data_IF_040158196470
#
_entry.id   IF_040158196470
#
_cell.length_a   1.000
_cell.length_b   1.000
_cell.length_c   1.000
_cell.angle_alpha   90.00
_cell.angle_beta   90.00
_cell.angle_gamma   90.00
#
_symmetry.space_group_name_H-M   'P 1'
#
loop_
_entity.id
_entity.type
_entity.pdbx_description
1 polymer ?
#
# COMPACT_ATOMS: atom_id res chain seq x y z
N UNK A 1 3.19 13.98 24.47
CA UNK A 1 2.70 13.00 23.28
C UNK A 1 1.03 13.25 23.48
N UNK A 2 0.28 14.02 22.17
CA UNK A 2 -0.67 13.66 22.39
C UNK A 2 -1.29 12.53 22.47
N UNK A 3 -2.13 12.52 23.27
CA UNK A 3 -3.00 11.12 23.94
C UNK A 3 -3.57 10.14 22.82
N UNK A 4 -4.15 10.89 21.75
CA UNK A 4 -4.39 9.92 20.48
C UNK A 4 -3.63 8.93 19.92
N UNK A 5 -2.18 9.63 19.45
CA UNK A 5 -1.29 8.54 19.15
C UNK A 5 -1.40 7.37 20.17
N UNK A 6 -1.23 7.85 21.27
CA UNK A 6 -0.31 6.80 22.19
C UNK A 6 -1.49 5.93 22.25
N UNK A 7 -3.08 6.21 22.45
CA UNK A 7 -3.57 5.76 22.18
C UNK A 7 -3.96 4.19 20.68
N UNK A 8 -3.73 5.08 19.91
CA UNK A 8 -3.76 3.92 18.72
C UNK A 8 -2.53 2.92 18.91
N UNK A 9 -1.00 3.16 19.03
CA UNK A 9 0.14 2.52 19.24
C UNK A 9 -0.52 1.14 20.53
N UNK A 10 -0.67 1.70 21.78
CA UNK A 10 -1.45 0.46 22.93
C UNK A 10 -2.35 -0.45 22.06
N UNK A 11 -3.53 0.41 21.49
CA UNK A 11 -4.38 -0.63 20.62
C UNK A 11 -3.84 -2.02 20.02
N UNK A 12 -2.91 -1.24 19.00
CA UNK A 12 -1.81 -2.26 17.91
C UNK A 12 -1.24 -3.21 18.87
N UNK A 13 -0.56 -2.56 19.74
CA UNK A 13 0.22 -3.74 20.70
C UNK A 13 -0.71 -4.78 21.09
N UNK A 14 -1.58 -4.21 22.10
CA UNK A 14 -2.91 -4.91 21.96
C UNK A 14 -3.35 -6.00 21.38
N UNK A 15 -3.87 -5.58 19.91
CA UNK A 15 -4.14 -6.52 19.04
C UNK A 15 -2.71 -7.71 18.79
N UNK A 16 -1.77 -7.19 18.32
CA UNK A 16 -0.43 -7.99 18.40
C UNK A 16 -0.34 -9.14 19.55
N UNK A 17 -0.34 -8.62 21.05
CA UNK A 17 -0.38 -9.76 21.60
C UNK A 17 -1.77 -10.64 21.81
N UNK A 18 -2.36 -10.48 21.57
CA UNK A 18 -3.54 -11.34 21.55
C UNK A 18 -3.41 -12.27 20.12
N UNK A 19 -2.74 -11.65 19.01
CA UNK A 19 -2.85 -12.54 18.16
C UNK A 19 -1.44 -13.45 18.27
N UNK A 20 -0.50 -13.02 18.82
CA UNK A 20 0.47 -14.01 19.55
C UNK A 20 0.17 -14.91 20.41
N UNK A 21 -0.45 -14.62 21.23
CA UNK A 21 -1.16 -15.54 22.55
C UNK A 21 -2.30 -16.51 21.66
N UNK A 22 -2.84 -16.16 20.96
CA UNK A 22 -3.94 -17.26 20.15
C UNK A 22 -2.77 -18.03 19.44
N UNK A 23 -1.80 -17.92 18.73
CA UNK A 23 -0.86 -18.62 18.01
C UNK A 23 -0.08 -19.24 19.35
N UNK A 24 0.28 -18.72 19.98
CA UNK A 24 1.06 -19.50 21.12
C UNK A 24 0.24 -20.86 21.87
N UNK A 25 -0.94 -20.47 22.27
CA UNK A 25 -2.17 -20.89 23.08
C UNK A 25 -2.42 -22.10 22.03
N UNK A 26 -2.56 -22.22 20.43
CA UNK A 26 -2.92 -23.46 19.83
C UNK A 26 -1.56 -24.17 19.57
N UNK A 27 -0.49 -23.45 19.41
CA UNK A 27 0.56 -24.58 19.00
C UNK A 27 0.57 -25.22 20.59
N UNK A 28 0.78 -25.29 21.47
CA UNK A 28 0.94 -25.96 22.92
C UNK A 28 -0.20 -26.63 22.87
N UNK A 29 -1.31 -26.50 22.28
CA UNK A 29 -2.68 -26.93 22.70
C UNK A 29 -2.13 -28.76 21.15
N UNK A 30 -1.70 -28.28 20.28
CA UNK A 30 -1.43 -29.14 19.25
C UNK A 30 -0.66 -29.87 19.36
N UNK A 31 0.42 -29.43 20.30
CA UNK A 31 1.85 -30.10 20.51
C UNK A 31 1.71 -30.58 22.04
N UNK A 32 1.38 -31.59 22.30
CA UNK A 32 1.51 -31.79 23.97
C UNK A 32 2.52 -32.32 24.52
N UNK A 33 3.22 -33.02 23.73
CA UNK A 33 5.01 -33.53 23.93
C UNK A 33 6.06 -32.56 23.97
N UNK A 34 5.33 -30.98 24.24
CA UNK A 34 6.55 -30.43 24.53
C UNK A 34 6.76 -30.70 25.86
N UNK A 35 8.14 -30.53 26.44
CA UNK A 35 9.10 -30.34 27.71
C UNK A 35 8.26 -28.54 28.43
N UNK A 36 8.19 -28.70 29.26
CA UNK A 36 8.22 -27.55 30.17
C UNK A 36 8.81 -26.06 29.98
N UNK A 37 10.15 -26.85 29.59
CA UNK A 37 10.88 -25.48 29.25
C UNK A 37 10.93 -24.97 27.74
N UNK A 38 10.59 -25.91 26.43
CA UNK A 38 10.23 -25.46 25.51
C UNK A 38 9.11 -24.58 25.50
N UNK A 39 7.74 -24.84 26.17
CA UNK A 39 6.80 -24.17 26.69
C UNK A 39 6.76 -22.67 27.17
N UNK A 40 8.18 -22.55 27.74
CA UNK A 40 8.59 -21.34 28.43
C UNK A 40 9.25 -20.46 27.58
N UNK A 41 10.28 -21.00 27.01
CA UNK A 41 11.16 -20.51 25.97
C UNK A 41 10.14 -20.00 24.41
N UNK A 42 9.20 -21.01 24.20
CA UNK A 42 8.26 -20.26 23.26
C UNK A 42 7.58 -19.19 23.96
N UNK A 43 6.84 -19.14 25.21
CA UNK A 43 6.30 -17.81 25.51
C UNK A 43 6.96 -16.69 25.58
N UNK A 44 8.13 -17.06 25.94
CA UNK A 44 9.40 -15.46 25.80
C UNK A 44 9.58 -14.85 24.28
N UNK A 45 9.86 -16.12 23.57
CA UNK A 45 9.94 -16.07 22.39
C UNK A 45 8.45 -14.96 21.95
N UNK A 46 7.22 -15.67 21.88
CA UNK A 46 6.39 -15.17 21.39
C UNK A 46 6.06 -13.62 22.16
N UNK A 47 6.07 -12.69 23.42
CA UNK A 47 6.35 -11.80 24.04
C UNK A 47 7.66 -11.08 23.08
N UNK A 48 8.38 -11.32 22.58
CA UNK A 48 9.49 -10.63 22.16
C UNK A 48 9.00 -10.16 20.77
N UNK A 49 8.61 -11.54 20.29
CA UNK A 49 8.06 -11.08 18.57
C UNK A 49 6.75 -10.34 19.10
N UNK A 50 6.18 -10.37 19.47
CA UNK A 50 4.67 -9.40 19.74
C UNK A 50 5.07 -7.83 20.05
N UNK A 51 6.35 -7.63 20.50
CA UNK A 51 6.63 -6.08 20.77
C UNK A 51 7.72 -5.80 19.82
N UNK A 52 8.33 -6.62 19.02
CA UNK A 52 9.25 -6.33 18.00
C UNK A 52 9.04 -5.05 17.21
N UNK A 53 7.75 -5.46 16.65
CA UNK A 53 7.26 -4.74 15.94
C UNK A 53 7.36 -2.96 15.08
N UNK A 54 6.42 -3.05 17.34
CA UNK A 54 6.06 -1.61 17.34
C UNK A 54 7.46 -0.82 18.03
N UNK A 55 7.93 -1.67 18.59
CA UNK A 55 9.40 -0.98 18.76
C UNK A 55 10.46 -0.75 17.64
N UNK A 56 10.36 -1.48 16.66
CA UNK A 56 11.16 -1.17 15.59
C UNK A 56 10.50 -0.08 14.90
N UNK A 57 9.37 -0.24 14.60
CA UNK A 57 8.84 0.99 13.79
C UNK A 57 9.29 2.36 14.84
N UNK A 58 9.12 2.17 16.36
CA UNK A 58 9.06 3.41 16.77
C UNK A 58 10.83 4.00 16.60
N UNK A 59 11.62 2.95 16.42
CA UNK A 59 13.17 3.01 15.93
C UNK A 59 13.29 3.60 15.10
N UNK A 60 12.94 3.48 13.80
CA UNK A 60 12.99 3.83 12.25
C UNK A 60 12.43 5.12 12.33
N UNK A 61 11.15 5.49 13.00
CA UNK A 61 10.73 7.09 13.27
C UNK A 61 11.89 7.76 14.14
N UNK A 62 12.47 7.62 14.75
CA UNK A 62 13.57 7.94 15.38
C UNK A 62 15.36 8.10 15.08
N UNK A 63 15.69 6.79 14.08
CA UNK A 63 16.76 7.07 13.93
C UNK A 63 16.82 6.15 12.34
N UNK A 64 17.96 6.58 11.51
CA UNK A 64 17.82 6.42 9.89
C UNK A 64 19.54 5.67 9.78
N UNK A 65 19.57 4.41 10.25
CA UNK A 65 20.89 3.78 10.05
C UNK A 65 20.87 2.16 9.44
N UNK A 66 21.69 1.76 9.21
CA UNK A 66 21.47 -0.12 8.85
C UNK A 66 21.23 -0.70 9.50
N UNK A 67 21.53 -1.07 10.89
CA UNK A 67 21.09 -1.56 12.05
C UNK A 67 19.33 -1.58 12.25
N UNK A 68 18.81 -0.43 12.14
CA UNK A 68 17.08 0.32 12.77
C UNK A 68 16.86 -0.56 11.24
N UNK A 69 17.02 -0.02 10.00
CA UNK A 69 16.61 -0.53 9.13
C UNK A 69 16.62 -2.41 8.95
N UNK A 70 17.51 -3.22 9.25
CA UNK A 70 17.28 -4.60 9.27
C UNK A 70 16.53 -5.10 10.46
N UNK A 71 16.60 -4.35 11.46
CA UNK A 71 15.80 -4.23 12.76
C UNK A 71 14.18 -4.49 12.45
N UNK A 72 14.00 -3.52 11.50
CA UNK A 72 12.52 -3.57 10.94
C UNK A 72 12.09 -4.30 10.28
N UNK A 73 13.11 -4.52 9.27
CA UNK A 73 12.89 -5.47 8.23
C UNK A 73 12.30 -6.83 8.82
N UNK A 74 13.28 -7.70 9.95
CA UNK A 74 12.85 -8.56 10.48
C UNK A 74 11.67 -8.41 11.46
N UNK A 75 11.47 -7.31 11.81
CA UNK A 75 10.18 -7.48 12.71
C UNK A 75 8.95 -7.18 11.65
N UNK A 76 9.02 -6.49 10.73
CA UNK A 76 8.04 -6.82 9.39
C UNK A 76 8.03 -7.89 8.80
N UNK A 77 8.81 -8.82 8.87
CA UNK A 77 8.82 -10.08 7.80
C UNK A 77 8.07 -11.15 9.14
N UNK A 78 8.53 -11.16 10.13
CA UNK A 78 7.58 -11.79 11.22
C UNK A 78 6.06 -11.01 11.59
N UNK A 79 5.95 -10.01 11.37
CA UNK A 79 4.66 -9.18 11.30
C UNK A 79 3.67 -10.12 9.81
N UNK A 80 4.26 -10.21 8.90
CA UNK A 80 3.74 -10.91 8.05
C UNK A 80 3.73 -12.19 8.45
N UNK A 81 4.45 -13.29 9.00
CA UNK A 81 3.97 -14.65 9.33
C UNK A 81 3.59 -14.86 10.31
N UNK A 82 3.55 -14.29 11.62
CA UNK A 82 2.18 -14.04 12.34
C UNK A 82 1.00 -13.78 11.94
N UNK A 83 0.80 -13.03 11.05
CA UNK A 83 -0.59 -12.98 10.16
C UNK A 83 -1.32 -14.48 9.37
N UNK A 84 0.06 -15.46 9.10
CA UNK A 84 -0.46 -16.37 8.49
C UNK A 84 -0.51 -17.32 9.52
N UNK A 85 -0.31 -17.26 10.57
CA UNK A 85 0.12 -18.08 11.70
C UNK A 85 -1.20 -17.99 12.62
N UNK A 86 -1.68 -17.09 12.57
CA UNK A 86 -3.13 -16.57 12.98
C UNK A 86 -4.11 -17.45 12.33
N UNK A 87 -4.23 -16.91 10.95
CA UNK A 87 -5.16 -18.02 10.23
C UNK A 87 -4.95 -19.14 10.49
N UNK A 88 -3.74 -19.37 9.95
CA UNK A 88 -3.63 -20.87 10.36
C UNK A 88 -4.08 -21.74 11.68
N UNK A 89 -4.07 -21.24 12.75
CA UNK A 89 -4.42 -21.42 14.06
C UNK A 89 -5.77 -21.27 14.51
N UNK A 90 -6.39 -19.98 13.23
CA UNK A 90 -8.17 -20.49 13.17
C UNK A 90 -8.39 -21.75 12.43
N UNK A 91 -8.14 -21.44 11.25
CA UNK A 91 -8.20 -23.00 10.64
C UNK A 91 -7.80 -24.09 11.99
N UNK A 92 -6.97 -24.48 12.09
CA UNK A 92 -6.51 -25.53 12.70
C UNK A 92 -7.37 -25.31 13.61
N UNK A 93 -8.18 -25.03 14.74
CA UNK A 93 -8.95 -25.10 15.94
C UNK A 93 -10.34 -25.32 15.05
N UNK A 94 -10.51 -24.66 14.10
CA UNK A 94 -12.33 -24.90 13.37
C UNK A 94 -12.47 -26.48 12.57
N UNK A 95 -10.86 -26.91 11.51
CA UNK A 95 -10.99 -28.26 11.24
C UNK A 95 -10.76 -29.87 12.51
N UNK A 96 -10.13 -28.90 13.40
CA UNK A 96 -10.39 -30.48 15.01
C UNK A 96 -11.48 -30.17 15.31
N UNK A 97 -12.20 -28.94 15.53
CA UNK A 97 -13.62 -29.07 16.14
C UNK A 97 -14.35 -29.76 14.96
N UNK A 98 -14.53 -29.63 14.12
CA UNK A 98 -14.98 -30.63 12.76
C UNK A 98 -14.97 -31.82 13.12
N UNK A 99 -13.94 -32.64 13.26
CA UNK A 99 -13.51 -33.68 13.55
C UNK A 99 -13.54 -34.37 14.68
N UNK A 100 -13.45 -33.40 15.28
CA UNK A 100 -13.71 -33.86 16.78
C UNK A 100 -15.59 -34.55 17.11
N UNK A 101 -16.07 -33.34 16.73
CA UNK A 101 -17.73 -33.63 16.79
C UNK A 101 -18.50 -34.53 15.35
N UNK A 102 -17.45 -34.68 14.41
CA UNK A 102 -17.96 -35.45 13.26
C UNK A 102 -18.14 -37.00 13.71
N UNK A 103 -17.78 -37.10 14.77
CA UNK A 103 -17.67 -38.96 14.89
C UNK A 103 -17.41 -40.05 13.94
N UNK A 104 -16.80 -39.50 12.48
CA UNK A 104 -16.21 -40.26 11.74
C UNK A 104 -14.58 -40.84 12.36
N UNK A 105 -13.85 -40.40 13.15
CA UNK A 105 -12.59 -40.63 13.42
C UNK A 105 -12.71 -41.26 15.06
N UNK A 106 -12.24 -42.49 15.26
CA UNK A 106 -12.27 -43.21 16.73
C UNK A 106 -11.26 -42.55 17.52
N UNK A 107 -10.12 -41.95 16.85
CA UNK A 107 -9.12 -41.12 17.76
C UNK A 107 -9.03 -39.91 17.38
N UNK A 108 -9.61 -38.52 17.29
CA UNK A 108 -9.67 -37.73 17.14
C UNK A 108 -8.27 -36.83 17.20
N UNK A 109 -7.70 -37.37 18.75
CA UNK A 109 -6.71 -36.63 19.21
C UNK A 109 -5.19 -37.29 18.72
N UNK A 110 -5.05 -38.19 17.96
CA UNK A 110 -4.32 -38.61 16.95
C UNK A 110 -4.05 -37.45 15.56
N UNK A 111 -5.15 -36.75 15.44
CA UNK A 111 -4.76 -35.92 14.06
C UNK A 111 -4.47 -34.46 15.08
N UNK A 112 -4.07 -34.12 16.24
CA UNK A 112 -3.61 -32.75 16.83
C UNK A 112 -2.38 -32.67 15.98
N UNK A 113 -1.13 -33.26 16.10
CA UNK A 113 0.17 -32.79 15.70
C UNK A 113 -0.24 -32.97 13.80
N UNK A 114 -0.17 -34.20 13.22
CA UNK A 114 -0.08 -33.26 12.05
C UNK A 114 -1.16 -32.61 11.36
N UNK A 115 -2.15 -32.34 11.70
CA UNK A 115 -3.43 -31.20 11.63
C UNK A 115 -2.39 -30.05 11.46
N UNK A 116 -1.89 -29.84 12.26
CA UNK A 116 -1.24 -28.24 12.65
C UNK A 116 0.22 -28.59 12.24
N UNK A 117 1.40 -29.63 11.58
CA UNK A 117 1.90 -29.57 10.97
C UNK A 117 1.70 -28.99 9.26
N UNK A 118 1.00 -29.64 8.79
CA UNK A 118 0.33 -29.42 7.66
C UNK A 118 -0.22 -28.13 7.74
N UNK A 119 -0.97 -27.33 8.39
CA UNK A 119 -1.71 -25.75 8.33
C UNK A 119 -0.63 -24.61 8.13
N UNK A 120 0.35 -25.54 9.28
CA UNK A 120 1.71 -24.35 9.61
C UNK A 120 2.96 -24.38 8.70
N UNK A 121 2.78 -25.41 8.46
CA UNK A 121 3.97 -25.69 6.68
C UNK A 121 2.99 -24.88 5.34
N UNK A 122 1.40 -24.91 5.49
CA UNK A 122 1.16 -23.56 4.42
C UNK A 122 1.40 -22.51 4.75
N UNK A 123 1.11 -21.83 5.92
CA UNK A 123 1.53 -20.75 6.46
C UNK A 123 2.41 -20.30 6.00
N UNK A 124 3.89 -21.23 6.38
CA UNK A 124 5.73 -20.79 5.84
C UNK A 124 5.57 -20.78 4.41
N UNK A 125 4.67 -21.11 3.67
CA UNK A 125 4.82 -21.42 2.83
C UNK A 125 4.26 -19.97 2.04
N UNK A 126 3.19 -19.34 2.43
CA UNK A 126 2.67 -18.78 1.79
C UNK A 126 3.29 -17.40 2.09
N UNK A 127 4.06 -17.62 3.38
CA UNK A 127 5.01 -16.20 4.69
C UNK A 127 5.82 -16.52 2.48
N UNK A 128 6.88 -17.42 2.48
CA UNK A 128 8.05 -17.30 1.98
C UNK A 128 7.17 -16.76 0.12
N UNK A 129 6.07 -17.03 -0.43
CA UNK A 129 5.92 -17.09 -1.38
C UNK A 129 5.29 -15.45 -1.39
N UNK A 130 4.99 -15.20 -0.74
CA UNK A 130 4.30 -13.42 -0.11
C UNK A 130 5.50 -12.64 -0.45
N UNK A 131 7.30 -12.76 0.17
CA UNK A 131 8.14 -12.36 0.37
C UNK A 131 8.87 -12.64 -1.11
N UNK A 132 8.16 -13.54 -1.73
CA UNK A 132 9.35 -13.73 -3.61
C UNK A 132 8.04 -12.89 -4.59
N UNK A 133 7.09 -12.71 -4.04
CA UNK A 133 5.70 -12.15 -5.37
C UNK A 133 5.83 -10.89 -4.93
N UNK A 134 6.15 -10.13 -3.45
CA UNK A 134 6.51 -8.86 -3.75
C UNK A 134 7.21 -8.11 -4.24
N UNK A 135 8.58 -9.14 -4.75
CA UNK A 135 9.80 -8.50 -5.52
C UNK A 135 9.93 -8.11 -6.92
N UNK A 136 8.37 -9.09 -7.28
CA UNK A 136 7.99 -9.29 -9.11
C UNK A 136 7.03 -7.81 -9.16
N UNK A 137 7.97 -7.13 -9.88
CA UNK A 137 6.73 -5.47 -10.62
C UNK A 137 6.18 -6.30 -12.00
N UNK A 138 4.27 -6.01 -11.53
CA UNK A 138 4.09 -6.32 -13.01
C UNK A 138 3.62 -5.24 -13.82
N UNK A 139 3.61 -5.17 -14.98
CA UNK A 139 3.32 -4.29 -16.21
C UNK A 139 2.02 -4.54 -16.31
N UNK A 140 1.15 -3.29 -15.71
CA UNK A 140 -0.53 -3.38 -16.08
C UNK A 140 -0.94 -2.49 -17.04
N UNK A 141 -1.11 -2.72 -18.33
CA UNK A 141 -1.65 -2.24 -19.64
C UNK A 141 -3.18 -1.49 -19.41
N UNK A 142 -3.59 -0.53 -19.67
CA UNK A 142 -5.21 -0.38 -19.54
C UNK A 142 -5.16 0.93 -20.74
N UNK A 143 -6.57 0.42 -21.54
CA UNK A 143 -6.62 1.73 -22.30
C UNK A 143 -7.58 2.80 -21.24
N UNK A 144 -7.30 4.11 -21.67
CA UNK A 144 -8.19 4.81 -21.09
C UNK A 144 -8.26 5.70 -22.46
N UNK A 145 -9.90 5.72 -21.88
CA UNK A 145 -10.74 6.47 -22.88
C UNK A 145 -11.36 7.72 -21.96
N UNK A 146 -10.73 8.88 -22.33
CA UNK A 146 -11.59 10.32 -21.84
C UNK A 146 -12.50 11.37 -22.59
N UNK A 147 -13.58 11.54 -22.25
CA UNK A 147 -14.18 12.27 -23.52
C UNK A 147 -13.59 13.75 -23.83
N UNK A 148 -13.63 14.17 -25.27
CA UNK A 148 -13.15 15.07 -25.56
C UNK A 148 -11.54 15.28 -25.33
N UNK A 149 -10.42 13.98 -25.07
CA UNK A 149 -9.20 13.80 -24.93
C UNK A 149 -8.55 14.94 -26.37
N UNK A 150 -8.12 15.51 -26.23
CA UNK A 150 -7.11 16.48 -27.17
C UNK A 150 -6.69 15.09 -28.36
N UNK A 151 -6.91 15.41 -29.45
CA UNK A 151 -5.84 14.76 -30.42
C UNK A 151 -3.84 14.92 -29.60
N UNK A 152 -3.70 15.88 -29.74
CA UNK A 152 -2.50 15.46 -29.21
C UNK A 152 -2.22 14.88 -27.84
N UNK A 153 -2.83 14.35 -27.30
CA UNK A 153 -3.07 13.50 -26.32
C UNK A 153 -3.54 11.68 -27.08
N UNK A 154 -4.07 11.55 -28.08
CA UNK A 154 -4.15 9.97 -28.71
C UNK A 154 -3.30 9.01 -29.00
N UNK A 155 -3.03 8.19 -28.70
CA UNK A 155 -2.20 7.40 -28.54
C UNK A 155 -0.37 7.75 -28.01
N UNK A 156 -0.72 8.57 -26.97
CA UNK A 156 0.53 8.84 -25.95
C UNK A 156 0.30 7.77 -24.69
N UNK A 157 1.32 7.53 -24.09
CA UNK A 157 1.51 6.98 -22.78
C UNK A 157 1.78 7.46 -21.84
N UNK A 158 1.17 6.89 -20.62
CA UNK A 158 1.49 7.33 -19.49
C UNK A 158 1.83 6.58 -18.74
N UNK A 159 2.96 6.40 -17.95
CA UNK A 159 2.75 5.29 -16.56
C UNK A 159 2.47 5.70 -15.22
N UNK A 160 2.09 5.21 -14.48
CA UNK A 160 1.40 5.64 -12.86
C UNK A 160 2.35 4.64 -12.03
N UNK A 161 3.07 5.02 -11.24
CA UNK A 161 3.42 4.47 -10.18
C UNK A 161 3.17 4.77 -8.29
N UNK A 162 2.32 4.19 -7.64
CA UNK A 162 1.91 4.64 -6.33
C UNK A 162 2.55 3.67 -6.00
N UNK A 163 2.66 4.24 -4.34
CA UNK A 163 2.63 3.31 -3.29
C UNK A 163 3.79 2.77 -3.22
N UNK A 164 4.99 3.29 -3.43
CA UNK A 164 6.32 2.66 -3.19
C UNK A 164 7.21 2.96 -1.82
N UNK A 165 6.58 3.21 -1.14
CA UNK A 165 6.72 3.42 0.36
C UNK A 165 8.62 3.19 0.28
N UNK A 166 9.18 4.26 -0.12
CA UNK A 166 10.56 4.28 -0.14
C UNK A 166 11.21 4.58 1.43
N UNK A 167 11.55 3.63 1.69
CA UNK A 167 12.21 3.26 3.49
C UNK A 167 13.01 2.29 3.93
N UNK A 168 13.22 2.32 5.27
CA UNK A 168 14.23 1.04 5.40
C UNK A 168 13.45 -0.62 4.94
N UNK A 169 12.36 -0.54 3.84
CA UNK A 169 12.39 -1.92 3.56
C UNK A 169 12.23 -1.62 1.86
N UNK A 170 11.65 -0.41 1.05
CA UNK A 170 12.03 -0.27 0.05
C UNK A 170 12.92 0.87 -0.22
N UNK A 171 14.07 0.25 -0.03
CA UNK A 171 15.68 1.40 0.13
C UNK A 171 16.22 1.46 -1.86
N UNK A 172 16.74 1.99 -2.00
CA UNK A 172 17.17 3.11 -3.30
C UNK A 172 17.17 2.50 -4.60
N UNK A 173 17.95 1.32 -3.79
CA UNK A 173 17.87 -0.11 -5.51
C UNK A 173 16.26 -0.60 -5.46
N UNK A 174 15.48 -0.57 -4.47
CA UNK A 174 13.87 -0.90 -5.28
C UNK A 174 13.24 0.22 -5.82
N UNK A 175 13.93 1.84 -6.02
CA UNK A 175 13.57 2.89 -6.27
C UNK A 175 14.24 2.79 -8.03
N UNK A 176 15.49 2.06 -7.51
CA UNK A 176 15.91 1.68 -9.09
C UNK A 176 15.67 0.77 -10.27
N UNK A 177 15.09 -0.17 -9.60
CA UNK A 177 14.65 -1.16 -10.29
C UNK A 177 13.29 -0.80 -10.91
N UNK A 178 12.17 0.17 -10.26
CA UNK A 178 10.92 0.57 -10.46
C UNK A 178 11.30 1.76 -11.52
N UNK A 179 12.11 3.12 -10.96
CA UNK A 179 12.47 3.74 -12.22
C UNK A 179 13.28 2.86 -13.78
N UNK A 180 13.97 2.07 -13.44
CA UNK A 180 14.51 1.48 -14.49
C UNK A 180 13.13 0.55 -15.39
N UNK A 181 12.39 -0.12 -14.86
CA UNK A 181 10.82 -1.22 -15.28
C UNK A 181 9.82 0.15 -15.50
N UNK A 182 9.93 1.64 -15.64
CA UNK A 182 8.88 2.76 -15.32
C UNK A 182 9.65 2.74 -17.17
N UNK A 183 10.99 3.20 -17.10
CA UNK A 183 11.47 4.19 -18.54
C UNK A 183 11.57 3.01 -19.58
N UNK A 184 11.28 2.11 -19.18
CA UNK A 184 11.64 0.67 -20.42
C UNK A 184 10.43 0.78 -21.28
N UNK A 185 8.89 1.57 -20.68
CA UNK A 185 7.88 1.49 -21.31
C UNK A 185 7.99 3.11 -21.88
N UNK A 186 8.77 3.47 -21.86
CA UNK A 186 9.36 5.28 -22.93
C UNK A 186 7.91 5.64 -22.62
N UNK A 187 7.62 6.62 -21.58
CA UNK A 187 6.36 6.98 -21.29
C UNK A 187 6.74 8.85 -21.36
N UNK A 188 5.61 9.23 -22.29
CA UNK A 188 4.96 10.58 -22.67
C UNK A 188 4.68 11.21 -21.45
N UNK A 189 4.54 10.60 -20.09
CA UNK A 189 4.00 11.48 -18.83
C UNK A 189 4.09 9.90 -18.02
N UNK A 190 4.89 10.78 -16.58
CA UNK A 190 4.70 9.91 -15.44
C UNK A 190 3.51 10.48 -14.27
N UNK A 191 3.18 9.92 -13.93
CA UNK A 191 1.59 10.00 -12.97
C UNK A 191 2.23 9.27 -11.37
N UNK A 192 2.36 9.91 -10.31
CA UNK A 192 2.56 9.37 -8.74
C UNK A 192 1.56 10.18 -7.91
N UNK A 193 0.22 8.98 -7.97
CA UNK A 193 -0.51 9.35 -6.65
C UNK A 193 -0.16 9.03 -5.60
N UNK A 194 0.87 9.35 -4.74
CA UNK A 194 1.17 9.38 -3.42
C UNK A 194 2.03 8.34 -3.09
N UNK A 195 2.34 8.01 -1.54
CA UNK A 195 2.86 7.17 -0.69
C UNK A 195 4.31 7.05 -1.35
N UNK A 196 5.07 7.79 -2.28
CA UNK A 196 6.12 7.87 -2.44
C UNK A 196 7.17 7.44 -1.20
N UNK A 197 7.14 7.96 -0.61
CA UNK A 197 7.62 7.55 1.05
C UNK A 197 6.94 6.52 2.18
N UNK A 198 7.66 6.06 2.53
CA UNK A 198 7.24 5.27 3.84
C UNK A 198 6.74 6.49 5.07
N UNK A 199 7.26 7.71 5.48
CA UNK A 199 6.98 8.58 6.30
C UNK A 199 7.57 8.19 7.65
N UNK A 200 8.68 7.25 7.20
CA UNK A 200 10.00 7.30 8.06
C UNK A 200 11.08 8.15 8.20
N UNK A 201 11.70 7.92 9.35
CA UNK A 201 13.07 8.85 9.20
C UNK A 201 14.00 8.13 8.11
N UNK A 202 14.45 8.82 7.46
CA UNK A 202 15.59 8.65 6.23
C UNK A 202 15.89 9.99 5.28
N UNK A 203 17.41 9.35 4.77
CA UNK A 203 17.86 10.32 3.47
C UNK A 203 16.54 10.46 2.18
N UNK A 204 16.29 11.46 2.51
CA UNK A 204 15.14 11.28 1.16
C UNK A 204 15.30 11.70 -0.03
N UNK A 205 16.79 12.60 -0.40
CA UNK A 205 17.14 12.88 -1.24
C UNK A 205 17.61 11.66 -2.35
N UNK A 206 18.67 10.99 -1.31
CA UNK A 206 19.10 9.79 -1.48
C UNK A 206 18.17 8.73 -2.04
N UNK A 207 17.14 8.27 -1.21
CA UNK A 207 16.02 7.24 -1.83
C UNK A 207 15.42 7.80 -3.25
N UNK A 208 14.92 9.47 -3.61
CA UNK A 208 14.88 9.53 -4.48
C UNK A 208 15.59 9.81 -5.81
N UNK A 209 16.97 9.77 -5.62
CA UNK A 209 17.74 10.73 -6.46
C UNK A 209 17.40 9.44 -7.94
N UNK A 210 17.30 8.40 -7.83
CA UNK A 210 16.70 7.14 -9.35
C UNK A 210 16.16 7.67 -10.28
N UNK A 211 15.20 8.82 -9.66
CA UNK A 211 13.90 9.20 -9.96
C UNK A 211 14.39 10.54 -10.99
N UNK A 212 15.30 11.31 -11.24
CA UNK A 212 16.10 11.78 -12.13
C UNK A 212 16.47 11.66 -13.32
N UNK A 213 16.23 9.75 -13.57
CA UNK A 213 16.96 9.15 -14.56
C UNK A 213 15.55 9.44 -15.20
N UNK A 214 14.30 9.34 -14.60
CA UNK A 214 13.01 9.49 -15.54
C UNK A 214 13.29 10.70 -16.18
N UNK A 215 12.53 10.53 -17.99
CA UNK A 215 12.51 12.04 -18.63
C UNK A 215 11.68 12.14 -19.89
N UNK A 216 10.18 12.04 -19.28
CA UNK A 216 9.29 11.86 -19.55
C UNK A 216 9.18 13.08 -20.75
N UNK A 217 8.78 13.38 -21.65
CA UNK A 217 8.68 14.51 -22.42
C UNK A 217 7.62 15.67 -22.35
N UNK A 218 6.77 15.20 -21.26
CA UNK A 218 5.12 15.61 -20.89
C UNK A 218 5.73 16.28 -19.27
N UNK A 219 6.82 15.69 -18.60
CA UNK A 219 7.10 15.59 -17.45
C UNK A 219 6.89 14.74 -16.65
N UNK A 220 6.62 14.86 -14.77
CA UNK A 220 6.10 13.78 -14.14
C UNK A 220 5.57 14.03 -13.00
N UNK A 221 4.32 14.51 -12.58
CA UNK A 221 3.29 14.82 -12.37
C UNK A 221 3.08 13.84 -10.42
N UNK A 222 2.97 14.40 -9.23
CA UNK A 222 3.03 14.03 -7.64
C UNK A 222 1.89 15.04 -7.40
N UNK A 223 0.89 14.08 -6.60
CA UNK A 223 0.08 14.35 -5.21
C UNK A 223 0.43 13.47 -4.13
N UNK A 224 0.35 14.20 -2.58
CA UNK A 224 0.68 13.14 -1.95
C UNK A 224 -0.10 12.19 -1.49
N UNK A 225 0.51 11.21 -0.39
CA UNK A 225 -0.63 10.08 0.35
C UNK A 225 -0.22 10.42 2.15
N UNK A 226 -0.76 9.65 2.22
CA UNK A 226 -1.27 9.53 3.78
C UNK A 226 0.11 9.93 4.24
N UNK A 227 1.10 9.01 3.89
CA UNK A 227 2.63 8.77 4.46
C UNK A 227 3.40 10.26 4.23
N UNK A 228 3.19 10.51 3.39
CA UNK A 228 4.18 12.12 3.24
C UNK A 228 3.38 13.09 4.25
N UNK A 229 2.23 12.92 4.64
CA UNK A 229 1.31 13.75 5.81
C UNK A 229 1.45 13.17 6.99
N UNK A 230 2.23 12.28 7.44
CA UNK A 230 2.24 11.58 9.13
C UNK A 230 2.72 12.70 9.43
N UNK A 231 3.78 13.58 8.96
CA UNK A 231 4.15 14.28 9.50
C UNK A 231 4.30 16.20 8.79
N UNK A 232 5.05 16.44 8.94
CA UNK A 232 5.16 17.67 8.11
C UNK A 232 5.36 17.54 6.84
N UNK A 233 4.81 17.44 5.43
CA UNK A 233 4.42 17.05 4.35
C UNK A 233 5.88 17.84 3.72
N UNK A 234 6.22 19.33 4.28
CA UNK A 234 6.86 20.23 3.42
C UNK A 234 8.38 19.32 3.19
N UNK A 235 8.98 18.77 4.22
CA UNK A 235 10.39 18.14 3.69
C UNK A 235 10.17 16.81 2.54
N UNK A 236 8.96 16.02 2.42
CA UNK A 236 9.21 14.99 1.20
C UNK A 236 8.71 15.74 -0.22
N UNK A 237 7.90 17.23 -0.06
CA UNK A 237 7.58 17.86 -1.41
C UNK A 237 8.67 18.56 -1.46
N UNK A 238 9.67 18.89 -0.86
CA UNK A 238 10.62 19.85 -1.01
C UNK A 238 11.73 18.63 -1.46
N UNK A 239 11.78 17.49 -1.33
CA UNK A 239 12.71 16.36 -1.89
C UNK A 239 12.57 16.06 -3.05
N UNK A 240 11.31 15.85 -3.30
CA UNK A 240 10.42 15.17 -4.70
C UNK A 240 10.85 16.85 -5.72
N UNK A 241 10.59 17.58 -5.14
CA UNK A 241 10.83 18.80 -6.24
C UNK A 241 11.99 18.82 -6.69
N UNK A 242 13.36 18.33 -6.04
CA UNK A 242 14.67 18.97 -6.05
C UNK A 242 14.85 17.74 -7.20
N UNK A 243 14.11 16.29 -7.05
CA UNK A 243 14.41 15.69 -8.45
C UNK A 243 13.45 15.92 -9.66
N UNK A 244 12.75 17.10 -10.33
CA UNK A 244 12.61 17.80 -11.12
C UNK A 244 11.15 16.93 -10.92
N UNK A 245 10.37 16.69 -10.22
CA UNK A 245 8.80 16.59 -10.04
C UNK A 245 7.92 17.34 -9.67
N UNK A 246 6.87 17.73 -10.88
CA UNK A 246 6.35 18.73 -10.15
C UNK A 246 5.11 18.08 -9.57
N UNK A 247 5.35 18.79 -8.12
CA UNK A 247 4.16 18.26 -6.97
C UNK A 247 2.69 19.41 -7.34
N UNK A 248 1.85 18.20 -7.44
CA UNK A 248 0.10 19.11 -7.78
C UNK A 248 -0.70 19.10 -5.88
N UNK A 249 0.02 20.06 -5.11
CA UNK A 249 -0.78 20.67 -3.76
C UNK A 249 -1.71 21.12 -3.96
N UNK A 250 -2.71 20.64 -4.00
CA UNK A 250 -3.78 21.33 -4.64
C UNK A 250 -3.95 22.44 -5.32
N UNK A 251 -2.94 22.05 -6.62
CA UNK A 251 -2.83 22.48 -7.76
C UNK A 251 -3.12 21.81 -9.02
N UNK A 252 -3.26 22.46 -10.18
CA UNK A 252 -3.39 22.07 -11.48
C UNK A 252 -2.18 22.65 -12.57
N UNK A 253 -2.19 22.24 -13.84
CA UNK A 253 -1.40 21.91 -14.74
C UNK A 253 -2.80 21.89 -15.78
N UNK A 254 -2.04 22.60 -16.92
CA UNK A 254 -2.29 22.32 -18.56
C UNK A 254 -1.07 21.49 -19.07
N UNK A 255 -1.43 20.58 -19.69
CA UNK A 255 -0.24 20.25 -20.51
C UNK A 255 -0.56 19.49 -21.97
N UNK A 256 -0.37 20.16 -22.47
CA UNK A 256 -0.92 20.13 -24.16
C UNK A 256 -2.88 19.98 -24.38
N UNK A 257 -3.29 20.82 -23.76
CA UNK A 257 -4.77 20.76 -23.37
C UNK A 257 -5.50 20.15 -22.60
N UNK A 258 -4.74 19.03 -22.12
CA UNK A 258 -4.94 18.10 -21.11
C UNK A 258 -5.38 19.01 -19.41
N UNK A 259 -5.96 18.81 -18.75
CA UNK A 259 -5.31 19.50 -17.50
C UNK A 259 -5.12 18.16 -16.47
N UNK A 260 -4.51 18.51 -15.55
CA UNK A 260 -3.63 18.01 -14.87
C UNK A 260 -3.78 18.29 -13.37
N UNK A 261 -5.01 17.47 -12.07
CA UNK A 261 -4.78 18.51 -11.14
C UNK A 261 -4.53 17.36 -10.18
N UNK A 262 -3.99 17.92 -8.89
CA UNK A 262 -3.37 17.03 -7.94
C UNK A 262 -4.22 17.49 -6.36
N UNK A 263 -4.57 16.46 -5.94
CA UNK A 263 -5.05 17.20 -4.46
C UNK A 263 -4.30 16.65 -3.25
N UNK A 264 -3.88 16.76 -2.17
CA UNK A 264 -3.27 16.45 -1.09
C UNK A 264 -4.45 15.49 -0.49
N UNK A 265 -4.00 14.66 0.60
CA UNK A 265 -4.15 13.36 0.90
C UNK A 265 -5.47 13.95 2.43
N UNK A 266 -4.44 15.33 3.04
CA UNK A 266 -5.42 15.63 4.41
C UNK A 266 -6.99 16.26 3.88
N UNK A 267 -6.65 17.18 2.69
CA UNK A 267 -8.17 17.73 1.98
C UNK A 267 -8.91 17.06 1.52
N UNK A 268 -8.27 15.69 0.35
CA UNK A 268 -9.39 14.58 0.05
C UNK A 268 -10.00 13.67 1.54
N UNK A 269 -9.44 13.68 2.41
CA UNK A 269 -9.81 12.76 3.41
C UNK A 269 -11.44 13.41 3.82
N UNK A 270 -11.48 14.83 4.08
CA UNK A 270 -12.68 15.21 4.64
C UNK A 270 -13.47 15.98 3.04
N UNK A 271 -14.88 15.40 3.02
CA UNK A 271 -15.89 16.09 2.01
C UNK A 271 -16.03 17.22 2.26
N UNK A 272 -15.44 18.54 2.85
CA UNK A 272 -15.79 19.75 2.96
C UNK A 272 -14.58 20.26 2.56
N UNK A 273 -13.03 19.88 2.78
CA UNK A 273 -12.01 20.38 2.26
C UNK A 273 -11.87 19.95 1.09
N UNK A 274 -12.40 18.55 0.51
CA UNK A 274 -11.99 18.01 -0.34
C UNK A 274 -12.61 18.94 -2.07
N UNK A 275 -13.96 19.22 -1.39
CA UNK A 275 -14.99 20.31 -1.84
C UNK A 275 -14.59 21.57 -2.70
N UNK A 276 -14.24 22.22 -1.08
CA UNK A 276 -12.74 23.41 -1.58
C UNK A 276 -12.08 23.47 -1.88
N UNK A 277 -11.19 22.51 -2.18
CA UNK A 277 -9.86 22.51 -2.89
C UNK A 277 -10.19 22.24 -4.33
N UNK A 278 -11.17 21.49 -5.09
CA UNK A 278 -11.56 20.97 -6.20
C UNK A 278 -12.51 22.40 -6.86
N UNK A 279 -13.41 23.33 -5.68
CA UNK A 279 -14.17 24.34 -6.43
C UNK A 279 -12.94 25.36 -6.80
N UNK A 280 -11.88 25.74 -5.38
CA UNK A 280 -10.52 26.68 -6.02
C UNK A 280 -9.42 26.24 -7.40
N UNK A 281 -9.83 25.41 -7.31
CA UNK A 281 -8.71 25.06 -8.86
C UNK A 281 -9.54 25.10 -10.12
N UNK A 282 -11.03 24.78 -9.64
CA UNK A 282 -11.99 24.97 -11.01
C UNK A 282 -12.00 26.43 -11.36
N UNK A 283 -12.41 27.39 -10.15
CA UNK A 283 -12.32 28.78 -10.57
C UNK A 283 -11.45 29.71 -11.63
N UNK A 284 -10.30 29.26 -10.70
CA UNK A 284 -8.99 28.97 -11.45
C UNK A 284 -8.94 29.14 -13.06
N UNK A 285 -9.60 27.83 -13.30
CA UNK A 285 -9.50 27.77 -14.62
C UNK A 285 -10.98 28.15 -15.59
N UNK A 286 -11.30 28.82 -15.07
CA UNK A 286 -12.77 29.55 -16.14
C UNK A 286 -12.93 30.54 -16.69
N UNK A 287 -11.53 31.20 -17.12
CA UNK A 287 -11.32 32.49 -17.76
C UNK A 287 -11.10 31.62 -19.50
N UNK A 288 -11.18 30.60 -19.59
CA UNK A 288 -10.63 29.71 -20.93
C UNK A 288 -11.93 29.36 -21.48
N UNK A 289 -13.11 29.25 -20.68
CA UNK A 289 -14.61 29.09 -21.35
C UNK A 289 -14.57 27.81 -21.83
N UNK A 290 -13.40 27.02 -22.06
CA UNK A 290 -13.17 25.45 -22.78
C UNK A 290 -13.78 24.49 -21.25
N UNK A 291 -14.45 23.08 -21.71
CA UNK A 291 -14.89 22.33 -21.21
C UNK A 291 -13.22 21.09 -21.18
N UNK A 292 -12.19 21.70 -20.57
CA UNK A 292 -11.16 20.66 -20.58
C UNK A 292 -11.50 19.52 -20.14
N UNK A 293 -10.59 18.12 -20.66
CA UNK A 293 -11.05 16.92 -20.37
C UNK A 293 -10.16 16.89 -18.97
N UNK A 294 -9.80 16.19 -17.73
CA UNK A 294 -9.53 15.95 -16.57
C UNK A 294 -8.85 14.88 -16.00
N UNK A 295 -7.68 15.11 -15.54
CA UNK A 295 -7.06 13.89 -14.88
C UNK A 295 -6.97 14.44 -13.29
N UNK A 296 -7.54 13.42 -12.26
CA UNK A 296 -7.23 13.96 -11.10
C UNK A 296 -6.75 13.07 -10.58
N UNK A 297 -4.97 13.48 -9.49
CA UNK A 297 -4.15 12.46 -8.90
C UNK A 297 -5.21 12.83 -7.41
N UNK A 298 -5.25 11.59 -7.09
CA UNK A 298 -5.97 11.37 -5.52
C UNK A 298 -5.85 10.26 -4.97
N UNK A 299 -5.07 10.15 -3.86
CA UNK A 299 -4.52 9.02 -3.59
C UNK A 299 -5.35 8.00 -3.05
N UNK A 300 -5.90 8.06 -2.71
CA UNK A 300 -7.32 7.33 -2.08
C UNK A 300 -8.24 7.37 -3.15
N UNK A 301 -9.12 6.70 -3.35
CA UNK A 301 -10.44 6.24 -4.04
C UNK A 301 -11.57 6.63 -3.40
N UNK A 302 -11.45 7.57 -2.69
CA UNK A 302 -12.47 8.21 -1.78
C UNK A 302 -13.27 9.42 -2.72
N UNK A 303 -14.77 9.99 -1.92
CA UNK A 303 -15.43 11.04 -2.37
C UNK A 303 -15.66 11.30 -3.67
N UNK A 304 -15.68 9.94 -4.43
CA UNK A 304 -15.56 9.65 -5.78
C UNK A 304 -17.13 10.67 -6.34
N UNK A 305 -18.30 11.14 -5.61
CA UNK A 305 -19.59 11.58 -6.11
C UNK A 305 -18.90 13.19 -5.99
N UNK A 306 -18.03 13.86 -5.11
CA UNK A 306 -17.71 15.12 -5.01
C UNK A 306 -16.61 15.08 -6.26
N UNK A 307 -15.71 14.32 -6.56
CA UNK A 307 -14.80 14.38 -7.62
C UNK A 307 -15.58 14.34 -9.00
N UNK A 308 -16.47 13.46 -9.29
CA UNK A 308 -17.77 13.07 -10.40
C UNK A 308 -18.33 14.68 -10.62
N UNK A 309 -19.24 15.30 -9.43
CA UNK A 309 -19.45 16.20 -9.44
C UNK A 309 -18.87 17.63 -9.79
N UNK A 310 -17.48 17.44 -9.50
CA UNK A 310 -16.64 18.70 -9.94
C UNK A 310 -15.94 18.52 -11.57
N UNK A 311 -16.40 17.65 -12.43
CA UNK A 311 -16.97 16.90 -13.65
C UNK A 311 -15.25 16.35 -14.11
N UNK A 312 -14.94 15.57 -12.96
CA UNK A 312 -12.74 15.08 -13.69
C UNK A 312 -13.31 13.58 -14.31
N UNK A 313 -13.03 13.68 -15.49
CA UNK A 313 -13.09 12.52 -16.36
C UNK A 313 -12.62 11.37 -15.93
N UNK A 314 -10.84 11.39 -15.34
CA UNK A 314 -10.42 10.39 -14.78
C UNK A 314 -9.55 10.83 -13.06
N UNK A 315 -9.65 9.37 -12.24
CA UNK A 315 -9.46 9.70 -11.49
C UNK A 315 -7.89 8.85 -11.21
N UNK A 316 -6.59 8.83 -11.04
CA UNK A 316 -5.77 8.11 -10.33
C UNK A 316 -5.36 8.03 -9.37
N UNK A 317 -5.15 6.79 -8.52
CA UNK A 317 -5.23 6.43 -6.93
C UNK A 317 -4.38 5.23 -7.20
N UNK A 318 -4.06 5.30 -5.86
CA UNK A 318 -3.48 4.20 -4.93
C UNK A 318 -3.53 3.74 -3.59
N UNK A 319 -3.30 3.95 -2.76
CA UNK A 319 -3.51 3.85 -1.27
C UNK A 319 -3.73 1.82 -0.60
N UNK A 320 -4.76 1.45 -1.32
CA UNK A 320 -5.37 0.48 -1.04
C UNK A 320 -4.35 -0.98 -1.46
N UNK A 321 -3.16 -0.66 -1.76
CA UNK A 321 -2.35 -1.81 -2.18
C UNK A 321 -3.16 -3.07 -2.50
N UNK A 322 -4.74 -3.48 -2.91
CA UNK A 322 -5.58 -3.90 -2.70
C UNK A 322 -5.81 -5.14 -1.82
N UNK A 323 -5.30 -4.83 -0.46
CA UNK A 323 -5.18 -5.25 0.68
C UNK A 323 -3.91 -6.18 0.94
N UNK A 324 -3.07 -6.06 0.34
CA UNK A 324 -1.57 -7.05 0.07
C UNK A 324 -1.41 -8.05 0.42
N UNK A 325 -1.63 -8.55 1.73
CA UNK A 325 -1.91 -10.02 2.39
C UNK A 325 -3.06 -10.20 2.49
N UNK A 326 -3.55 -11.60 2.47
CA UNK A 326 -4.91 -12.23 3.18
C UNK A 326 -4.43 -12.21 4.13
N UNK A 327 -5.96 -12.13 5.70
CA UNK A 327 -7.19 -11.87 4.78
C UNK A 327 -7.89 -10.36 4.62
N UNK A 328 -6.65 -9.48 4.54
CA UNK A 328 -6.84 -7.68 4.72
C UNK A 328 -7.08 -7.84 2.87
N UNK A 329 -6.77 -8.53 1.79
CA UNK A 329 -7.04 -8.60 0.45
C UNK A 329 -8.83 -8.53 0.48
N UNK A 330 -9.61 -9.60 1.10
CA UNK A 330 -10.84 -9.34 1.60
C UNK A 330 -11.66 -8.26 2.47
N UNK A 331 -10.81 -8.24 3.43
CA UNK A 331 -11.11 -6.37 4.27
C UNK A 331 -11.57 -5.74 3.58
N UNK A 332 -10.74 -5.26 2.74
CA UNK A 332 -9.99 -3.72 1.78
C UNK A 332 -11.28 -3.96 1.04
N UNK A 333 -11.28 -4.69 -0.22
CA UNK A 333 -12.67 -5.27 -1.06
C UNK A 333 -13.80 -4.44 -0.15
N UNK A 334 -13.91 -5.01 1.02
CA UNK A 334 -15.20 -4.39 1.84
C UNK A 334 -15.57 -2.89 1.82
N UNK A 335 -13.92 -2.79 2.12
CA UNK A 335 -13.91 -0.77 2.48
C UNK A 335 -14.62 -0.26 0.98
N UNK A 336 -13.79 -0.68 0.18
CA UNK A 336 -13.62 0.28 -0.88
C UNK A 336 -13.87 -0.24 -2.32
N UNK A 337 -15.17 -1.51 -1.70
CA UNK A 337 -15.49 -2.27 -2.86
C UNK A 337 -15.27 -2.32 -4.35
N UNK A 338 -15.99 -2.72 -5.80
CA UNK A 338 -14.87 -2.53 -6.52
C UNK A 338 -13.58 -1.31 -7.02
N UNK A 339 -13.52 -0.22 -6.33
CA UNK A 339 -12.47 0.55 -6.36
C UNK A 339 -11.65 -0.03 -5.96
N UNK A 340 -11.43 -0.96 -5.07
CA UNK A 340 -10.32 -1.45 -4.53
C UNK A 340 -9.12 -1.57 -5.51
N UNK A 341 -9.19 -1.73 -6.40
CA UNK A 341 -8.05 -1.92 -7.65
C UNK A 341 -8.51 -2.23 -9.19
N UNK A 342 -7.86 -1.87 -10.01
CA UNK A 342 -8.01 -1.73 -11.68
C UNK A 342 -8.57 -0.25 -11.86
N UNK A 343 -9.31 -0.66 -13.06
CA UNK A 343 -10.36 0.52 -13.83
C UNK A 343 -11.44 0.42 -13.58
N UNK A 344 -12.44 1.22 -13.12
CA UNK A 344 -14.07 1.44 -12.95
C UNK A 344 -14.24 2.51 -12.98
N UNK A 345 -15.52 2.67 -13.31
CA UNK A 345 -16.82 3.78 -13.51
C UNK A 345 -17.40 3.99 -12.81
N UNK A 346 -17.27 5.40 -11.90
CA UNK A 346 -18.28 5.99 -11.15
C UNK A 346 -19.11 7.14 -11.43
N UNK A 347 -20.61 7.07 -12.02
CA UNK A 347 -20.81 8.38 -13.06
C UNK A 347 -20.56 8.55 -14.48
N UNK A 348 -19.71 9.16 -14.62
CA UNK A 348 -19.28 10.19 -15.56
C UNK A 348 -17.68 10.00 -15.49
N UNK A 349 -17.08 9.66 -14.11
CA UNK A 349 -15.96 9.46 -13.75
C UNK A 349 -15.14 8.37 -13.81
N UNK A 350 -14.32 8.05 -14.93
CA UNK A 350 -13.36 6.67 -14.56
C UNK A 350 -12.23 6.72 -13.58
N UNK A 351 -12.20 5.84 -12.92
CA UNK A 351 -11.32 5.80 -11.59
C UNK A 351 -10.56 4.25 -11.62
N UNK A 352 -9.19 4.78 -11.86
CA UNK A 352 -8.04 3.74 -11.89
C UNK A 352 -7.52 3.43 -10.34
N UNK A 353 -7.43 2.51 -9.71
CA UNK A 353 -6.63 2.21 -7.93
C UNK A 353 -5.80 1.06 -8.63
N UNK A 354 -4.32 1.76 -8.49
CA UNK A 354 -3.50 0.68 -8.32
C UNK A 354 -3.22 -0.31 -7.38
N UNK A 355 -2.61 -1.31 -6.97
CA UNK A 355 -2.14 -1.98 -6.21
C UNK A 355 -1.04 -1.56 -5.56
N UNK A 356 -0.25 -0.64 -6.38
CA UNK A 356 1.35 -0.02 -6.03
C UNK A 356 2.06 -1.28 -6.08
N UNK A 357 3.53 -0.59 -6.32
CA UNK A 357 4.86 -0.97 -6.61
C UNK A 357 5.15 -1.31 -5.27
N UNK A 358 5.17 -0.75 -4.25
CA UNK A 358 6.16 -1.19 -3.01
C UNK A 358 4.92 -1.76 -2.02
N UNK A 359 5.72 -2.06 -0.59
CA UNK A 359 4.86 -2.17 0.26
C UNK A 359 4.76 -1.90 1.28
N UNK A 360 3.59 -1.58 2.36
CA UNK A 360 3.56 -0.88 3.34
C UNK A 360 3.56 -2.32 4.72
N UNK A 361 4.42 -1.70 6.38
CA UNK A 361 4.79 -2.93 6.94
C UNK A 361 4.86 -4.19 6.09
N UNK A 362 4.87 -5.82 6.26
CA UNK A 362 5.30 -6.73 5.74
C UNK A 362 5.84 -6.34 4.18
N UNK A 363 6.89 -7.01 4.08
CA UNK A 363 7.52 -7.12 2.50
C UNK A 363 6.66 -8.25 1.91
N UNK A 364 5.44 -8.40 2.02
CA UNK A 364 4.89 -9.55 1.59
C UNK A 364 3.68 -9.31 0.78
N UNK A 365 3.24 -10.04 -0.69
CA UNK A 365 2.21 -9.80 -1.35
C UNK A 365 1.57 -11.30 -1.37
N UNK A 366 0.36 -11.36 -0.88
CA UNK A 366 -0.42 -12.74 -0.90
C UNK A 366 -1.79 -12.42 -1.55
N UNK A 367 -2.00 -12.68 -2.78
CA UNK A 367 -3.84 -12.60 -3.30
C UNK A 367 -3.53 -10.64 -4.05
N UNK A 368 -2.92 -10.67 -4.08
CA UNK A 368 -1.96 -8.95 -4.66
C UNK A 368 -1.08 -9.20 -5.18
N UNK A 369 -0.98 -8.24 -6.23
CA UNK A 369 0.60 -8.22 -7.07
C UNK A 369 1.20 -6.87 -6.83
N UNK A 370 2.49 -6.51 -7.09
CA UNK A 370 3.16 -5.52 -7.33
C UNK A 370 2.94 -4.80 -8.64
N UNK A 371 2.54 -3.63 -8.35
CA UNK A 371 2.43 -3.30 -10.16
C UNK A 371 2.77 -1.92 -10.53
N UNK A 372 3.16 -1.87 -11.84
CA UNK A 372 3.77 -0.31 -12.67
C UNK A 372 2.33 -0.48 -13.60
N UNK A 373 1.73 0.60 -13.71
CA UNK A 373 0.79 0.87 -14.59
C UNK A 373 0.51 1.56 -16.01
N UNK A 374 1.10 1.01 -17.04
CA UNK A 374 0.84 1.58 -18.72
C UNK A 374 -0.25 2.00 -18.78
N UNK A 375 -0.94 3.21 -18.78
CA UNK A 375 -1.82 3.89 -19.69
C UNK A 375 -1.55 4.12 -21.00
N UNK A 376 -2.66 3.97 -21.83
CA UNK A 376 -2.63 3.74 -23.42
C UNK A 376 -3.86 4.82 -23.27
N UNK A 377 -3.56 5.93 -23.86
CA UNK A 377 -4.78 7.27 -24.47
C UNK A 377 -5.28 7.02 -25.72
N UNK A 378 -6.84 6.77 -26.03
CA UNK A 378 -7.33 6.41 -27.16
C UNK A 378 -7.81 7.43 -27.55
#
# INVERSE_FOLDING_TARGET
LKARPVLAILVVQAILFLGHWFVYSTFIAFWPGLTPAAVADLRVAMIVLALSFVIASLLSFRFSNPVVSVIYWAAAVWLGFVNFFLSGSVVIRLAWLAIRFSHLVANPHAFRGPLAEVIYSIAVLAGIYGLVNARIIRIRRVPVQIPNLPASWRGRRAVMMSDLHLGPINGVQFCRRVVAAASQLKPDVVFIPGDLFDGTKGDLDHLVAPLRELSPRLGIYFSTGNHEEFTSPKQYIDAIARVGIRVLANEQVVVDGLRIAGVMYHDSSSPLRMKAALDKMRSASSESGVAQPDILLNHAPTRLPIVEHAGFSLQLSGHTHGGQIFPFTWITRRVYGRFTRGLHRFGSLEVYTSTGAGTWGPPMRVGMQPEIVLLEFE
#
